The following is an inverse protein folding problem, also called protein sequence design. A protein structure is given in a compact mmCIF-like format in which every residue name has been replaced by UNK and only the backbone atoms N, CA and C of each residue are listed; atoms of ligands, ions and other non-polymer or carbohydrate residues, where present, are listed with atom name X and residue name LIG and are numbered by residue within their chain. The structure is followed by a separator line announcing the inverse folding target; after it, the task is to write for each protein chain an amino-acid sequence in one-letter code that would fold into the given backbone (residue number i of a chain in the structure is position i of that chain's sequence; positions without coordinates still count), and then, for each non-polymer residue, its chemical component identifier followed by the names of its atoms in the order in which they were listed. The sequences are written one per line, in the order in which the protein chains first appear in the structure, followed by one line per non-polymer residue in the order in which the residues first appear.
data_IF_041297810246
#
_entry.id   IF_041297810246
#
_cell.length_a   1.000
_cell.length_b   1.000
_cell.length_c   1.000
_cell.angle_alpha   90.00
_cell.angle_beta   90.00
_cell.angle_gamma   90.00
#
_symmetry.space_group_name_H-M   'P 1'
#
loop_
_entity.id
_entity.type
_entity.pdbx_description
1 polymer ?
#
# COMPACT_ATOMS: atom_id res chain seq x y z
N UNK A 1 -23.12 -25.22 -9.38
CA UNK A 1 -21.89 -25.53 -10.37
C UNK A 1 -21.78 -23.76 -10.53
N UNK A 2 -20.42 -23.76 -9.46
CA UNK A 2 -19.92 -22.22 -9.68
C UNK A 2 -18.94 -22.16 -11.06
N UNK A 3 -19.40 -21.59 -11.99
CA UNK A 3 -18.87 -21.39 -13.95
C UNK A 3 -17.99 -20.63 -13.24
N UNK A 4 -16.78 -21.73 -13.07
CA UNK A 4 -15.09 -20.81 -13.13
C UNK A 4 -15.23 -19.21 -13.82
N UNK A 5 -15.33 -18.21 -13.36
CA UNK A 5 -15.00 -17.01 -13.94
C UNK A 5 -13.48 -17.33 -14.62
N UNK A 6 -12.98 -17.01 -16.02
CA UNK A 6 -11.86 -16.74 -16.46
C UNK A 6 -11.04 -15.57 -15.81
N UNK A 7 -9.92 -15.22 -15.61
CA UNK A 7 -9.02 -14.78 -14.92
C UNK A 7 -9.44 -13.26 -15.75
N UNK A 8 -9.24 -13.48 -17.26
CA UNK A 8 -9.59 -12.09 -18.52
C UNK A 8 -10.96 -12.01 -17.76
N UNK A 9 -12.06 -12.28 -17.40
CA UNK A 9 -13.12 -11.96 -16.96
C UNK A 9 -13.02 -11.61 -15.87
N UNK A 10 -12.23 -11.52 -14.18
CA UNK A 10 -12.20 -10.93 -13.80
C UNK A 10 -10.87 -9.58 -13.73
N UNK A 11 -10.43 -9.32 -14.37
CA UNK A 11 -9.11 -8.60 -14.68
C UNK A 11 -9.76 -7.86 -15.35
N UNK A 12 -11.18 -8.01 -16.41
CA UNK A 12 -12.13 -6.72 -17.16
C UNK A 12 -12.96 -6.45 -16.39
N UNK A 13 -13.60 -7.38 -15.21
CA UNK A 13 -14.54 -6.80 -14.16
C UNK A 13 -13.39 -5.70 -12.86
N UNK A 14 -12.66 -5.77 -12.98
CA UNK A 14 -11.59 -4.76 -11.89
C UNK A 14 -11.85 -3.63 -13.13
N UNK A 15 -11.00 -3.80 -14.26
CA UNK A 15 -10.87 -2.73 -14.81
C UNK A 15 -11.71 -1.71 -14.86
N UNK A 16 -12.78 -2.36 -15.09
CA UNK A 16 -14.42 -1.36 -15.21
C UNK A 16 -14.72 -0.79 -13.72
N UNK A 17 -14.51 -1.01 -12.84
CA UNK A 17 -14.55 -0.87 -11.19
C UNK A 17 -13.50 0.35 -11.13
N UNK A 18 -12.47 -0.17 -11.13
CA UNK A 18 -11.78 1.35 -11.37
C UNK A 18 -11.92 2.46 -12.27
N UNK A 19 -12.33 1.93 -13.51
CA UNK A 19 -12.53 3.51 -13.89
C UNK A 19 -14.10 4.16 -13.66
N UNK A 20 -14.89 3.11 -13.64
CA UNK A 20 -16.43 3.86 -13.36
C UNK A 20 -16.74 4.16 -11.84
N UNK A 21 -16.36 3.42 -10.82
CA UNK A 21 -16.10 3.55 -9.28
C UNK A 21 -15.49 4.10 -8.32
N UNK A 22 -14.16 3.86 -8.79
CA UNK A 22 -12.93 4.53 -8.55
C UNK A 22 -12.24 5.97 -8.92
N UNK A 23 -12.30 6.02 -10.39
CA UNK A 23 -11.86 7.12 -10.99
C UNK A 23 -12.90 8.02 -11.53
N UNK A 24 -14.24 7.43 -11.50
CA UNK A 24 -15.53 7.72 -12.18
C UNK A 24 -14.96 8.48 -13.45
N UNK A 25 -14.46 7.67 -13.75
CA UNK A 25 -13.85 8.50 -15.35
C UNK A 25 -15.40 8.71 -16.68
N UNK A 26 -15.02 9.69 -17.16
CA UNK A 26 -15.96 9.79 -18.04
C UNK A 26 -15.85 10.12 -19.68
N UNK A 27 -17.00 9.84 -20.42
CA UNK A 27 -16.25 9.89 -21.75
C UNK A 27 -15.41 11.44 -21.98
N UNK A 28 -14.72 11.24 -23.06
CA UNK A 28 -14.02 12.05 -23.53
C UNK A 28 -12.72 12.64 -22.84
N UNK A 29 -12.69 11.81 -21.71
CA UNK A 29 -11.53 12.09 -20.66
C UNK A 29 -10.11 11.63 -20.84
N UNK A 30 -8.86 11.90 -20.60
CA UNK A 30 -7.82 11.51 -21.09
C UNK A 30 -7.36 10.60 -19.98
N UNK A 31 -7.48 9.40 -20.12
CA UNK A 31 -6.95 8.18 -19.42
C UNK A 31 -5.49 7.85 -19.46
N UNK A 32 -4.68 8.12 -18.54
CA UNK A 32 -3.22 7.59 -18.77
C UNK A 32 -3.01 6.25 -18.11
N UNK A 33 -2.44 5.13 -18.29
CA UNK A 33 -2.34 3.75 -17.74
C UNK A 33 -0.90 3.84 -17.71
N UNK A 34 -0.08 3.48 -16.27
CA UNK A 34 1.06 3.25 -16.00
C UNK A 34 1.17 1.66 -15.84
N UNK A 35 2.78 1.12 -16.52
CA UNK A 35 2.46 -0.29 -16.21
C UNK A 35 4.24 -0.50 -16.22
N UNK A 36 4.35 -1.48 -15.41
CA UNK A 36 5.84 -2.43 -15.36
C UNK A 36 5.38 -3.14 -15.97
N UNK A 37 6.48 -3.69 -16.65
CA UNK A 37 6.59 -5.06 -17.46
C UNK A 37 5.42 -6.65 -17.03
N UNK A 38 5.11 -6.39 -15.95
CA UNK A 38 4.83 -8.22 -15.21
C UNK A 38 2.95 -7.61 -15.22
N UNK A 39 3.20 -6.40 -15.03
CA UNK A 39 1.72 -5.71 -14.70
C UNK A 39 0.79 -5.36 -16.88
N UNK A 40 1.07 -5.97 -17.77
CA UNK A 40 0.90 -5.14 -18.62
C UNK A 40 -0.41 -6.13 -19.61
N UNK A 41 -0.28 -7.57 -18.43
CA UNK A 41 -1.80 -8.00 -19.36
C UNK A 41 -3.19 -7.46 -18.59
N UNK A 42 -2.64 -6.91 -17.43
CA UNK A 42 -3.53 -6.09 -17.07
C UNK A 42 -3.63 -4.84 -17.30
N UNK A 43 -3.04 -4.39 -17.34
CA UNK A 43 -2.73 -2.23 -18.09
C UNK A 43 -3.40 -2.85 -19.18
N UNK A 44 -3.43 -3.96 -20.61
CA UNK A 44 -4.16 -3.74 -21.45
C UNK A 44 -5.64 -4.24 -21.41
N UNK A 45 -6.20 -4.66 -20.09
CA UNK A 45 -7.70 -4.54 -19.71
C UNK A 45 -8.23 -3.10 -19.50
N UNK A 46 -7.45 -2.32 -18.91
CA UNK A 46 -7.81 -1.02 -18.65
C UNK A 46 -7.91 -0.20 -19.94
N UNK A 47 -6.61 -0.54 -20.40
CA UNK A 47 -6.94 0.47 -21.79
C UNK A 47 -7.94 0.11 -22.56
N UNK A 48 -8.19 -0.73 -22.75
CA UNK A 48 -9.41 -1.28 -23.54
C UNK A 48 -10.71 -0.96 -22.85
N UNK A 49 -11.12 -0.97 -22.14
CA UNK A 49 -12.32 -0.92 -20.87
C UNK A 49 -12.33 0.85 -21.24
N UNK A 50 -10.81 1.51 -21.22
CA UNK A 50 -11.15 3.06 -21.01
C UNK A 50 -11.51 3.61 -22.61
N UNK A 51 -10.95 3.11 -23.44
CA UNK A 51 -11.48 3.04 -24.72
C UNK A 51 -12.86 3.05 -25.22
N UNK A 52 -13.30 1.83 -24.90
CA UNK A 52 -14.85 1.34 -24.77
C UNK A 52 -15.57 2.24 -24.17
N UNK A 53 -15.29 3.04 -23.12
CA UNK A 53 -15.74 4.47 -22.68
C UNK A 53 -16.02 5.40 -23.37
N UNK A 54 -15.10 5.63 -24.55
CA UNK A 54 -15.00 6.38 -25.30
C UNK A 54 -13.29 7.53 -24.80
N UNK A 55 -13.19 7.17 -24.28
CA UNK A 55 -11.89 7.88 -23.49
C UNK A 55 -10.90 7.62 -24.38
N UNK A 56 -9.83 8.92 -24.26
CA UNK A 56 -8.49 8.83 -24.98
C UNK A 56 -7.29 8.01 -24.55
N UNK A 57 -6.81 7.51 -24.44
CA UNK A 57 -5.63 6.68 -23.59
C UNK A 57 -4.41 6.42 -24.01
N UNK A 58 -3.17 6.81 -23.24
CA UNK A 58 -2.01 6.27 -22.73
C UNK A 58 -1.64 5.40 -22.52
N UNK A 59 -0.22 4.15 -23.12
CA UNK A 59 -0.02 3.31 -22.17
C UNK A 59 1.56 3.46 -21.91
N UNK A 60 1.76 3.81 -20.60
CA UNK A 60 3.23 4.07 -20.42
C UNK A 60 3.51 2.47 -19.53
N UNK A 61 4.86 2.39 -20.44
CA UNK A 61 5.61 0.70 -20.26
C UNK A 61 6.78 1.35 -19.43
N UNK A 62 6.96 0.94 -18.11
CA UNK A 62 8.38 1.06 -17.34
C UNK A 62 8.60 -0.65 -17.28
N UNK A 63 10.16 -0.68 -17.78
CA UNK A 63 11.15 -1.75 -17.89
C UNK A 63 11.75 -1.85 -16.86
N UNK A 64 11.67 -2.66 -16.40
CA UNK A 64 12.56 -3.53 -14.82
C UNK A 64 13.99 -3.52 -15.02
N UNK A 65 14.63 -3.82 -16.15
CA UNK A 65 15.93 -4.06 -16.11
C UNK A 65 16.40 -2.90 -17.06
N UNK A 66 15.57 -2.40 -17.60
CA UNK A 66 15.47 -0.55 -18.60
C UNK A 66 16.14 0.39 -17.33
N UNK A 67 15.35 0.03 -16.02
CA UNK A 67 14.91 0.63 -14.69
C UNK A 67 16.21 0.38 -14.24
N UNK A 68 16.66 -0.74 -13.62
CA UNK A 68 17.72 -0.79 -13.09
C UNK A 68 19.22 -0.50 -13.33
N UNK A 69 19.23 -1.00 -15.07
CA UNK A 69 20.45 -0.72 -15.45
C UNK A 69 20.66 0.79 -15.43
N UNK A 70 19.44 1.48 -16.27
CA UNK A 70 19.63 2.99 -16.49
C UNK A 70 19.68 4.04 -14.81
N UNK A 71 19.19 3.28 -13.70
CA UNK A 71 19.49 3.75 -12.19
C UNK A 71 21.14 3.83 -11.99
N UNK A 72 21.60 2.64 -12.01
CA UNK A 72 23.14 2.07 -11.69
C UNK A 72 24.14 3.42 -12.51
N UNK A 73 23.96 3.89 -13.62
CA UNK A 73 24.33 4.46 -14.74
C UNK A 73 23.94 6.09 -14.84
N UNK A 74 22.94 6.15 -14.44
CA UNK A 74 23.00 7.79 -14.46
C UNK A 74 23.47 8.62 -13.16
N UNK A 75 23.62 9.99 -13.80
CA UNK A 75 24.44 10.72 -13.39
C UNK A 75 23.38 11.07 -11.79
N UNK A 76 25.18 11.25 -10.83
CA UNK A 76 23.73 11.61 -9.48
C UNK A 76 22.97 12.74 -9.01
N UNK A 77 22.94 13.58 -9.95
CA UNK A 77 22.40 15.45 -9.93
C UNK A 77 21.23 14.73 -10.90
N UNK A 78 20.89 13.70 -11.72
CA UNK A 78 19.63 13.34 -12.25
C UNK A 78 18.70 12.16 -11.77
N UNK A 79 19.38 11.70 -11.06
CA UNK A 79 17.99 10.58 -10.80
C UNK A 79 17.50 11.12 -9.43
N UNK A 80 15.80 10.75 -9.65
CA UNK A 80 14.79 10.97 -9.19
C UNK A 80 14.52 12.66 -9.28
N UNK A 81 15.04 13.09 -10.31
CA UNK A 81 14.18 14.49 -10.97
C UNK A 81 13.51 13.54 -12.09
N UNK A 82 11.80 14.14 -12.44
CA UNK A 82 10.75 14.09 -12.81
C UNK A 82 10.62 14.90 -14.24
N UNK A 83 11.26 14.40 -15.92
CA UNK A 83 11.28 14.96 -16.89
C UNK A 83 10.17 16.05 -17.64
N UNK A 84 10.39 16.42 -17.89
CA UNK A 84 9.50 17.84 -18.71
C UNK A 84 8.05 16.87 -19.24
N UNK A 85 8.76 15.65 -20.33
CA UNK A 85 8.07 14.93 -20.76
C UNK A 85 6.82 14.37 -19.59
N UNK A 86 7.21 13.83 -18.78
CA UNK A 86 6.39 13.39 -17.68
C UNK A 86 5.47 14.55 -16.79
N UNK A 87 5.96 15.73 -16.89
CA UNK A 87 5.00 16.82 -16.01
C UNK A 87 3.76 17.05 -17.36
N UNK A 88 4.49 16.99 -18.67
CA UNK A 88 3.00 17.25 -19.55
C UNK A 88 2.32 16.54 -19.84
N UNK A 89 2.70 15.06 -19.72
CA UNK A 89 1.80 13.85 -19.28
C UNK A 89 1.29 13.78 -18.73
N UNK A 90 0.89 14.46 -17.27
CA UNK A 90 0.43 14.16 -16.24
C UNK A 90 -0.72 15.73 -16.22
N UNK A 91 -0.39 16.72 -16.71
CA UNK A 91 -0.87 17.95 -16.97
C UNK A 91 -2.22 17.94 -18.02
N UNK A 92 -1.87 16.75 -19.18
CA UNK A 92 -2.65 16.31 -20.14
C UNK A 92 -3.76 15.05 -19.73
N UNK A 93 -3.63 14.95 -18.24
CA UNK A 93 -3.78 13.48 -17.92
C UNK A 93 -5.16 13.99 -16.62
N UNK A 94 -6.65 13.52 -16.87
CA UNK A 94 -7.74 13.38 -16.03
C UNK A 94 -7.66 12.46 -15.16
N UNK A 95 -7.23 10.98 -15.70
CA UNK A 95 -7.20 10.05 -14.51
C UNK A 95 -5.91 8.92 -15.01
N UNK A 96 -5.58 8.75 -13.87
CA UNK A 96 -4.30 7.60 -13.82
C UNK A 96 -4.11 6.60 -13.43
N UNK A 97 -4.01 5.35 -13.83
CA UNK A 97 -3.68 4.21 -13.54
C UNK A 97 -2.47 3.78 -13.38
N UNK A 98 -2.03 3.31 -11.64
CA UNK A 98 -0.59 3.06 -11.71
C UNK A 98 -0.56 1.61 -11.28
N UNK A 99 0.21 0.43 -12.16
CA UNK A 99 0.35 -0.97 -11.91
C UNK A 99 1.93 -1.27 -11.63
N UNK A 100 1.96 -1.19 -10.24
CA UNK A 100 3.30 -1.09 -9.73
C UNK A 100 4.07 -2.03 -10.01
N UNK A 101 5.48 -2.23 -10.01
CA UNK A 101 6.51 -3.19 -10.35
C UNK A 101 7.34 -2.65 -9.35
N UNK A 102 8.94 -2.98 -9.29
CA UNK A 102 9.06 -4.24 -9.81
C UNK A 102 8.90 -5.85 -9.52
N UNK A 103 8.39 -6.69 -9.75
CA UNK A 103 8.30 -8.11 -9.71
C UNK A 103 9.05 -8.56 -8.38
N UNK A 104 10.56 -8.16 -8.40
CA UNK A 104 11.33 -9.02 -7.14
C UNK A 104 11.76 -8.15 -5.69
N UNK A 105 10.90 -8.48 -4.75
CA UNK A 105 11.19 -7.83 -3.39
C UNK A 105 12.66 -7.60 -3.57
N UNK A 106 14.16 -8.55 -3.90
CA UNK A 106 15.30 -8.36 -4.53
C UNK A 106 15.86 -7.08 -5.20
N UNK A 107 14.87 -6.49 -5.75
CA UNK A 107 15.56 -5.44 -6.83
C UNK A 107 15.84 -4.64 -5.89
N UNK A 108 15.38 -4.28 -4.90
CA UNK A 108 16.18 -3.21 -4.02
C UNK A 108 17.84 -3.25 -3.62
N UNK A 109 17.70 -4.66 -3.18
CA UNK A 109 19.54 -4.82 -3.41
C UNK A 109 20.20 -4.66 -4.15
N UNK A 110 19.67 -4.60 -5.54
CA UNK A 110 20.56 -4.10 -6.97
C UNK A 110 20.53 -3.09 -6.75
N UNK A 111 19.75 -2.13 -6.33
CA UNK A 111 19.76 -0.39 -6.62
C UNK A 111 20.76 0.03 -5.36
N UNK A 112 21.54 0.76 -5.08
CA UNK A 112 22.40 2.18 -4.94
C UNK A 112 21.18 2.38 -3.71
N UNK A 113 21.42 2.50 -1.83
CA UNK A 113 20.80 2.82 -0.95
C UNK A 113 20.27 4.61 -1.44
N UNK A 114 21.21 5.56 -2.33
CA UNK A 114 20.75 6.88 -2.45
C UNK A 114 19.71 7.00 -3.61
N UNK A 115 19.62 5.48 -4.77
CA UNK A 115 18.72 6.03 -5.59
C UNK A 115 17.32 5.75 -4.54
N UNK A 116 17.09 4.97 -3.48
CA UNK A 116 16.01 5.00 -2.41
C UNK A 116 15.84 6.82 -2.25
N UNK A 117 16.26 6.97 -1.67
CA UNK A 117 16.28 8.64 -1.47
C UNK A 117 15.87 9.64 -2.63
N UNK A 118 16.47 9.21 -3.74
CA UNK A 118 15.76 9.90 -4.52
C UNK A 118 13.99 9.54 -5.47
N UNK A 119 13.95 8.69 -5.38
CA UNK A 119 12.80 8.02 -5.30
C UNK A 119 11.98 8.68 -4.38
N UNK A 120 12.02 8.83 -3.59
CA UNK A 120 11.22 10.34 -2.52
C UNK A 120 11.14 11.66 -2.79
N UNK A 121 11.86 11.92 -4.00
CA UNK A 121 12.52 13.34 -4.18
C UNK A 121 11.24 13.26 -5.85
N UNK A 122 11.32 12.26 -6.46
CA UNK A 122 10.44 11.98 -7.68
C UNK A 122 8.93 11.63 -7.22
N UNK A 123 8.40 10.90 -6.19
CA UNK A 123 7.37 10.86 -6.10
C UNK A 123 6.70 12.11 -5.37
N UNK A 124 7.51 12.84 -4.56
CA UNK A 124 7.29 14.47 -4.08
C UNK A 124 6.67 15.55 -5.26
N UNK A 125 7.54 15.48 -6.50
CA UNK A 125 7.22 16.05 -7.51
C UNK A 125 6.44 15.67 -8.06
N UNK A 126 5.79 13.97 -8.52
CA UNK A 126 4.85 13.33 -8.71
C UNK A 126 3.35 14.06 -8.31
N UNK A 127 3.65 13.87 -6.96
CA UNK A 127 2.26 14.55 -6.35
C UNK A 127 1.97 15.60 -6.29
N UNK A 128 2.86 16.46 -6.17
CA UNK A 128 3.13 18.08 -6.55
C UNK A 128 2.39 18.31 -7.91
N UNK A 129 2.51 17.37 -8.76
CA UNK A 129 1.98 18.04 -10.46
C UNK A 129 0.91 17.41 -10.40
N UNK A 130 0.54 16.26 -9.74
CA UNK A 130 -0.87 15.38 -10.02
C UNK A 130 -2.01 15.91 -9.17
N UNK A 131 -1.69 16.89 -8.24
CA UNK A 131 -2.66 18.03 -7.06
C UNK A 131 -2.67 19.04 -7.89
N UNK A 132 -1.93 19.51 -8.66
CA UNK A 132 -1.94 21.23 -9.34
C UNK A 132 -2.97 20.45 -10.68
N UNK A 133 -2.70 19.38 -11.30
CA UNK A 133 -3.60 18.56 -12.69
C UNK A 133 -4.69 18.63 -12.16
N UNK A 134 -5.60 18.20 -10.68
CA UNK A 134 -6.28 17.57 -10.36
C UNK A 134 -6.50 16.38 -10.21
N UNK A 135 -5.41 15.25 -11.03
CA UNK A 135 -5.53 14.11 -11.64
C UNK A 135 -6.20 13.29 -10.47
N UNK A 136 -7.44 12.13 -10.92
CA UNK A 136 -7.46 11.39 -10.32
C UNK A 136 -7.19 9.98 -10.10
N UNK A 137 -6.12 9.49 -9.59
CA UNK A 137 -5.27 8.05 -9.38
C UNK A 137 -5.92 6.85 -8.52
N UNK A 138 -5.49 5.84 -9.08
CA UNK A 138 -5.66 4.49 -8.23
C UNK A 138 -4.21 3.35 -8.79
N UNK A 139 -3.97 3.26 -7.90
CA UNK A 139 -2.61 1.96 -7.85
C UNK A 139 -3.18 1.04 -7.29
N UNK A 140 -2.70 0.30 -8.36
CA UNK A 140 -3.31 -1.40 -8.48
C UNK A 140 -1.73 -2.25 -8.28
N UNK A 141 -2.06 -2.86 -7.19
CA UNK A 141 -1.08 -3.64 -6.51
C UNK A 141 -0.93 -4.73 -7.26
N UNK A 142 -1.24 -5.29 -8.11
CA UNK A 142 -1.22 -6.53 -8.78
C UNK A 142 0.00 -6.81 -9.58
N UNK A 143 0.91 -5.98 -10.07
CA UNK A 143 2.22 -5.93 -10.82
C UNK A 143 3.59 -6.03 -9.73
N UNK A 144 2.68 -6.49 -8.40
CA UNK A 144 4.11 -7.10 -7.26
C UNK A 144 4.36 -8.72 -7.49
N UNK A 145 3.13 -9.11 -7.88
CA UNK A 145 2.50 -10.89 -7.92
C UNK A 145 3.40 -11.61 -8.92
N UNK A 146 4.19 -12.05 -8.25
CA UNK A 146 5.44 -13.15 -9.32
C UNK A 146 5.55 -14.83 -8.47
N UNK A 147 6.47 -15.67 -9.10
CA UNK A 147 6.57 -16.70 -8.77
C UNK A 147 7.07 -16.72 -7.03
N UNK A 148 8.02 -15.97 -6.86
CA UNK A 148 8.67 -15.81 -5.32
C UNK A 148 7.82 -15.66 -4.49
N UNK A 149 7.34 -14.58 -4.95
CA UNK A 149 5.52 -13.98 -3.72
C UNK A 149 4.79 -15.16 -3.11
N UNK A 150 4.33 -15.79 -4.37
CA UNK A 150 3.43 -16.65 -4.49
C UNK A 150 3.99 -18.35 -4.22
N UNK A 151 4.98 -18.62 -4.33
CA UNK A 151 6.28 -19.70 -3.80
C UNK A 151 6.02 -19.12 -2.18
N UNK A 152 6.60 -18.28 -1.78
CA UNK A 152 6.64 -18.14 -0.09
C UNK A 152 5.04 -17.57 0.57
N UNK A 153 3.83 -17.79 -0.49
CA UNK A 153 2.87 -18.01 0.05
C UNK A 153 2.25 -19.28 0.34
N UNK A 154 3.05 -20.20 -0.71
CA UNK A 154 2.57 -21.82 -0.98
C UNK A 154 1.54 -22.33 -1.62
N UNK A 155 1.34 -21.00 -2.85
CA UNK A 155 0.13 -20.30 -4.23
C UNK A 155 1.00 -20.82 -5.41
N UNK A 156 -0.36 -20.70 -6.41
CA UNK A 156 0.67 -20.11 -7.70
C UNK A 156 0.32 -19.10 -7.76
N UNK A 157 0.96 -18.59 -8.65
CA UNK A 157 0.81 -16.97 -9.02
C UNK A 157 -0.70 -16.61 -9.51
N UNK A 158 -1.35 -17.60 -10.35
CA UNK A 158 -2.73 -17.39 -10.88
C UNK A 158 -3.76 -17.39 -9.33
N UNK A 159 -3.41 -18.15 -8.48
CA UNK A 159 -4.46 -18.41 -7.21
C UNK A 159 -4.50 -17.20 -6.22
N UNK A 160 -2.98 -16.05 -6.77
CA UNK A 160 -2.52 -15.00 -5.71
C UNK A 160 -3.39 -14.07 -6.86
N UNK A 161 -3.24 -13.95 -8.13
CA UNK A 161 -3.97 -12.50 -8.48
C UNK A 161 -5.06 -13.20 -8.93
N UNK A 162 -5.91 -13.92 -8.77
CA UNK A 162 -7.31 -14.29 -8.62
C UNK A 162 -7.84 -13.61 -7.30
N UNK A 163 -7.28 -14.18 -6.18
CA UNK A 163 -7.77 -13.89 -5.12
C UNK A 163 -7.45 -12.41 -4.82
N UNK A 164 -6.53 -11.48 -5.13
CA UNK A 164 -5.96 -10.18 -5.22
C UNK A 164 -7.86 -9.64 -6.43
N UNK A 165 -7.71 -9.90 -7.26
CA UNK A 165 -8.86 -9.44 -8.38
C UNK A 165 -10.37 -9.51 -7.69
N UNK A 166 -10.21 -10.70 -6.74
CA UNK A 166 -11.21 -10.54 -6.33
C UNK A 166 -11.69 -9.99 -4.76
N UNK A 167 -10.76 -9.35 -4.21
CA UNK A 167 -10.64 -8.37 -3.04
C UNK A 167 -10.84 -6.97 -3.77
N UNK A 168 -10.48 -6.96 -5.28
CA UNK A 168 -10.56 -5.61 -5.48
C UNK A 168 -11.88 -5.16 -6.29
N UNK A 169 -13.27 -6.59 -6.49
CA UNK A 169 -14.46 -6.30 -6.66
C UNK A 169 -15.07 -6.00 -4.82
N UNK A 170 -14.74 -6.36 -3.63
CA UNK A 170 -15.41 -5.38 -3.11
C UNK A 170 -16.32 -4.69 -3.15
N UNK A 171 -17.55 -4.40 -2.49
CA UNK A 171 -18.72 -3.49 -2.53
C UNK A 171 -17.75 -2.29 -1.50
N UNK A 172 -17.68 -0.94 -2.52
CA UNK A 172 -16.82 0.19 -1.50
C UNK A 172 -17.78 0.62 -0.86
N UNK A 173 -19.00 0.66 -0.80
CA UNK A 173 -19.91 1.29 0.10
C UNK A 173 -20.22 0.31 1.33
N UNK A 174 -19.10 -1.14 1.33
CA UNK A 174 -19.22 -1.55 2.64
C UNK A 174 -17.80 -1.48 3.30
N UNK A 175 -17.19 -1.11 2.35
CA UNK A 175 -15.66 -0.55 3.05
C UNK A 175 -15.52 0.50 3.59
N UNK A 176 -16.51 1.43 2.85
CA UNK A 176 -16.48 3.10 3.06
C UNK A 176 -17.33 2.70 5.03
N UNK A 177 -18.33 2.41 4.98
CA UNK A 177 -19.48 1.74 6.22
C UNK A 177 -18.16 1.29 6.95
N UNK A 178 -17.38 0.45 6.55
CA UNK A 178 -16.96 0.18 7.85
C UNK A 178 -15.59 0.81 8.34
N UNK A 179 -15.24 1.58 7.26
CA UNK A 179 -13.64 2.93 7.57
C UNK A 179 -14.56 3.69 8.85
N UNK A 180 -16.09 4.02 8.09
CA UNK A 180 -16.24 5.22 9.65
C UNK A 180 -16.60 4.80 10.31
N UNK A 181 -16.83 3.51 11.00
CA UNK A 181 -17.17 3.19 11.96
C UNK A 181 -16.00 2.82 12.91
N UNK A 182 -14.70 2.37 12.07
CA UNK A 182 -13.57 2.30 13.09
C UNK A 182 -12.76 3.77 13.09
N UNK A 183 -13.30 4.70 12.15
CA UNK A 183 -12.15 6.02 12.33
C UNK A 183 -13.18 6.78 13.95
N UNK A 184 -14.79 6.60 13.70
CA UNK A 184 -15.48 7.05 15.08
C UNK A 184 -14.75 6.11 16.29
N UNK A 185 -14.20 4.77 16.14
CA UNK A 185 -13.44 4.05 17.38
C UNK A 185 -12.01 4.77 17.51
N UNK A 186 -11.13 5.11 16.44
CA UNK A 186 -10.32 5.46 16.40
C UNK A 186 -9.70 7.30 16.51
N UNK A 187 -10.72 7.66 17.64
CA UNK A 187 -10.38 8.99 17.97
C UNK A 187 -9.68 9.96 18.57
N UNK A 188 -9.50 11.23 17.98
CA UNK A 188 -8.28 11.76 18.39
C UNK A 188 -8.07 11.92 19.90
N UNK A 189 -6.86 11.71 20.24
CA UNK A 189 -6.50 11.60 21.75
C UNK A 189 -6.75 10.44 22.52
N UNK A 190 -7.11 9.60 21.95
CA UNK A 190 -7.53 8.22 22.74
C UNK A 190 -6.40 7.48 23.00
N UNK A 191 -6.41 6.98 24.07
CA UNK A 191 -5.64 5.62 24.50
C UNK A 191 -5.76 4.56 23.92
N UNK A 192 -4.56 3.69 22.76
CA UNK A 192 -4.76 2.48 22.25
C UNK A 192 -3.91 1.55 23.40
N UNK A 193 -3.98 0.32 22.88
CA UNK A 193 -3.58 -1.02 23.20
C UNK A 193 -3.54 -1.90 21.96
N UNK A 194 -2.77 -2.65 21.51
CA UNK A 194 -2.31 -3.63 20.84
C UNK A 194 -1.97 -4.91 21.42
N UNK A 195 -2.78 -5.92 21.59
CA UNK A 195 -2.15 -6.93 22.29
C UNK A 195 -2.23 -8.35 21.08
N UNK A 196 -1.30 -9.00 21.17
CA UNK A 196 -0.82 -10.35 20.65
C UNK A 196 0.26 -11.01 20.57
N UNK A 197 0.08 -12.65 20.81
CA UNK A 197 1.30 -13.34 21.18
C UNK A 197 1.93 -13.45 22.29
N UNK A 198 1.42 -12.47 23.68
CA UNK A 198 1.68 -12.44 24.98
C UNK A 198 2.58 -10.64 24.21
N UNK A 199 2.65 -10.08 24.01
CA UNK A 199 3.30 -8.70 23.61
C UNK A 199 2.12 -7.48 23.84
N UNK A 200 1.95 -6.71 24.59
CA UNK A 200 1.58 -5.64 24.68
C UNK A 200 2.10 -4.60 24.32
N UNK A 201 1.13 -3.18 23.67
CA UNK A 201 2.10 -2.13 23.22
C UNK A 201 1.21 -0.86 23.52
N UNK A 202 1.11 -0.11 24.03
CA UNK A 202 0.23 1.10 24.43
C UNK A 202 0.80 1.93 23.55
N UNK A 203 -0.27 3.19 23.39
CA UNK A 203 -0.12 4.23 22.45
C UNK A 203 -1.14 5.05 22.68
N UNK A 204 -1.21 6.61 22.49
CA UNK A 204 -2.07 7.84 22.66
C UNK A 204 -2.20 8.31 20.51
N UNK A 205 -3.43 7.71 20.25
CA UNK A 205 -3.76 8.39 18.86
C UNK A 205 -3.63 10.20 18.69
N UNK A 206 -3.09 10.44 17.69
CA UNK A 206 -2.90 11.96 17.42
C UNK A 206 -2.86 12.40 15.58
N UNK A 207 -3.55 13.47 15.57
CA UNK A 207 -3.39 14.06 14.52
C UNK A 207 -4.30 13.30 13.48
N UNK A 208 -3.94 12.81 12.13
CA UNK A 208 -4.99 12.66 11.25
C UNK A 208 -5.58 11.47 10.99
N UNK A 209 -6.42 11.12 10.77
CA UNK A 209 -7.47 10.03 10.01
C UNK A 209 -6.82 9.65 8.22
N UNK A 210 -6.90 8.56 7.76
CA UNK A 210 -6.73 8.69 6.32
C UNK A 210 -7.83 7.46 6.27
N UNK A 211 -8.31 7.70 5.56
CA UNK A 211 -9.45 5.96 4.96
C UNK A 211 -8.94 5.65 3.52
N UNK A 212 -8.89 4.57 3.23
CA UNK A 212 -8.52 3.73 2.40
C UNK A 212 -9.97 3.57 1.64
N UNK A 213 -10.38 3.62 0.94
CA UNK A 213 -11.91 3.18 0.50
C UNK A 213 -12.62 2.45 -1.03
N UNK A 214 -11.55 2.89 -1.70
CA UNK A 214 -11.04 2.86 -2.94
C UNK A 214 -12.07 3.74 -4.01
N UNK A 215 -12.38 4.94 -3.23
CA UNK A 215 -12.99 6.09 -4.57
C UNK A 215 -11.84 7.15 -4.47
N UNK A 216 -11.77 7.84 -5.36
CA UNK A 216 -11.52 9.26 -5.49
C UNK A 216 -12.40 10.26 -5.82
N UNK A 217 -13.14 10.64 -4.61
CA UNK A 217 -13.95 11.50 -4.53
C UNK A 217 -13.54 12.79 -4.62
N UNK A 218 -14.31 14.15 -5.20
CA UNK A 218 -14.18 15.20 -5.99
C UNK A 218 -12.91 16.10 -4.45
N UNK A 219 -13.81 15.67 -3.43
CA UNK A 219 -13.54 16.40 -2.05
C UNK A 219 -11.83 15.67 -2.04
N UNK A 220 -11.37 14.40 -1.83
CA UNK A 220 -10.38 13.92 -1.81
C UNK A 220 -8.73 15.02 -2.56
N UNK A 221 -9.69 14.46 -3.95
CA UNK A 221 -8.99 15.90 -5.53
C UNK A 221 -8.66 17.18 -4.73
N UNK A 222 -10.04 18.22 -4.39
CA UNK A 222 -9.58 19.04 -3.57
C UNK A 222 -8.54 19.08 -2.22
N UNK A 223 -8.90 18.30 -1.30
CA UNK A 223 -7.41 18.14 -0.28
C UNK A 223 -6.64 17.89 -0.82
N UNK A 224 -6.24 17.56 -2.02
CA UNK A 224 -4.92 17.12 -2.86
C UNK A 224 -4.54 15.18 -2.23
N UNK A 225 -5.65 14.81 -1.81
CA UNK A 225 -5.79 12.83 -1.85
C UNK A 225 -5.81 12.28 -2.90
N UNK A 226 -5.14 12.86 -4.03
CA UNK A 226 -5.33 12.01 -5.23
C UNK A 226 -5.50 10.71 -5.82
N UNK A 227 -4.79 9.80 -4.90
CA UNK A 227 -4.39 8.62 -5.33
C UNK A 227 -4.89 7.80 -3.88
N UNK A 228 -5.97 6.92 -4.73
CA UNK A 228 -6.07 5.07 -3.70
C UNK A 228 -5.25 4.00 -3.99
N UNK A 229 -5.80 3.28 -3.07
CA UNK A 229 -4.82 1.86 -3.38
C UNK A 229 -6.48 0.69 -3.57
N UNK A 230 -5.81 -0.13 -4.68
CA UNK A 230 -6.70 -1.04 -5.49
C UNK A 230 -5.84 -2.40 -5.00
N UNK A 231 -6.72 -3.54 -4.31
CA UNK A 231 -7.69 -3.61 -3.50
C UNK A 231 -7.90 -2.53 -2.14
N UNK A 232 -9.10 -1.83 -1.98
CA UNK A 232 -8.94 -0.82 -0.96
C UNK A 232 -9.26 -1.84 0.45
N UNK A 233 -9.31 -1.18 1.25
CA UNK A 233 -9.46 -1.23 2.59
C UNK A 233 -8.62 -1.13 3.98
N UNK A 234 -8.28 -0.31 4.60
CA UNK A 234 -7.64 0.08 5.68
C UNK A 234 -7.97 1.73 6.39
N UNK A 235 -8.12 2.21 7.46
CA UNK A 235 -8.04 2.93 7.93
C UNK A 235 -6.98 3.04 8.68
N UNK A 236 -5.88 4.41 8.43
CA UNK A 236 -4.92 4.61 9.20
C UNK A 236 -5.22 5.76 10.03
N UNK A 237 -4.27 6.08 10.96
CA UNK A 237 -4.53 6.91 12.21
C UNK A 237 -3.38 6.58 12.50
N UNK A 238 -2.39 8.39 13.06
CA UNK A 238 -1.34 9.22 13.01
C UNK A 238 -1.36 8.84 14.99
N UNK A 239 0.15 8.27 14.95
CA UNK A 239 0.12 8.09 16.82
C UNK A 239 1.17 9.41 17.01
N UNK A 240 0.93 9.86 18.08
CA UNK A 240 1.65 10.28 19.15
C UNK A 240 3.33 9.58 18.83
N UNK A 241 4.09 9.84 18.93
CA UNK A 241 5.66 9.02 19.00
C UNK A 241 5.88 8.88 20.08
N UNK A 242 5.82 9.71 21.15
CA UNK A 242 6.29 10.44 22.48
C UNK A 242 5.47 8.97 23.43
N UNK A 243 4.43 8.63 23.13
CA UNK A 243 3.24 8.17 24.31
C UNK A 243 3.58 6.58 23.98
N UNK A 244 4.25 5.90 22.98
CA UNK A 244 4.52 4.60 22.48
C UNK A 244 5.45 4.14 23.50
N UNK A 245 5.25 2.66 24.10
CA UNK A 245 5.73 1.99 25.25
C UNK A 245 5.37 0.43 25.58
N UNK A 246 6.34 -0.26 25.34
CA UNK A 246 5.63 -1.71 25.30
C UNK A 246 6.25 -3.06 24.23
N UNK A 247 5.93 -3.62 24.02
CA UNK A 247 6.30 -4.88 22.90
C UNK A 247 4.85 -5.14 21.80
N UNK A 248 5.65 -5.26 20.42
CA UNK A 248 4.66 -5.50 19.33
C UNK A 248 5.17 -6.54 19.14
N UNK A 249 4.32 -7.79 18.67
CA UNK A 249 4.70 -9.24 18.34
C UNK A 249 4.39 -9.08 16.46
N UNK A 250 5.52 -8.92 16.11
CA UNK A 250 5.20 -8.79 14.71
C UNK A 250 5.27 -10.73 13.82
N UNK A 251 3.96 -10.53 12.60
CA UNK A 251 3.80 -11.87 12.13
C UNK A 251 4.42 -11.50 11.07
N UNK A 252 4.58 -12.65 10.32
CA UNK A 252 5.23 -13.28 9.32
C UNK A 252 4.73 -11.67 7.78
N UNK A 253 6.11 -11.13 7.81
CA UNK A 253 5.58 -9.76 6.64
C UNK A 253 6.71 -9.88 5.97
N UNK A 254 6.62 -9.37 4.55
CA UNK A 254 7.63 -9.20 3.59
C UNK A 254 7.93 -7.74 3.41
N UNK A 255 9.37 -7.67 4.35
CA UNK A 255 10.41 -6.64 3.93
C UNK A 255 11.05 -6.27 2.65
N UNK A 256 11.38 -5.07 2.16
CA UNK A 256 12.28 -4.87 0.97
C UNK A 256 13.98 -5.56 0.94
N UNK A 257 14.04 -6.82 2.00
CA UNK A 257 15.18 -7.43 2.49
C UNK A 257 14.87 -8.92 2.27
N UNK A 258 13.26 -9.03 2.14
CA UNK A 258 12.92 -10.36 2.49
C UNK A 258 12.03 -10.50 3.41
N UNK A 259 11.84 -11.82 3.58
CA UNK A 259 10.67 -12.37 4.73
C UNK A 259 11.03 -12.31 6.42
N UNK A 260 10.67 -11.19 6.97
CA UNK A 260 10.64 -11.60 8.57
C UNK A 260 9.57 -12.46 9.02
N UNK A 261 9.79 -13.19 9.82
CA UNK A 261 8.99 -13.74 10.67
C UNK A 261 9.17 -14.22 12.31
N UNK A 262 8.59 -13.89 13.24
CA UNK A 262 8.51 -14.33 14.47
C UNK A 262 9.38 -12.85 15.04
N UNK A 263 8.91 -11.97 15.07
CA UNK A 263 9.94 -10.75 15.64
C UNK A 263 9.08 -9.71 16.81
N UNK A 264 9.81 -9.64 17.38
CA UNK A 264 9.20 -8.62 18.88
C UNK A 264 9.94 -7.36 18.70
N UNK A 265 9.22 -6.04 18.72
CA UNK A 265 9.69 -4.86 19.01
C UNK A 265 9.34 -4.55 20.56
N UNK A 266 10.46 -3.32 20.65
CA UNK A 266 10.43 -3.07 22.13
C UNK A 266 10.53 -1.75 21.92
N UNK A 267 9.26 -1.29 22.09
CA UNK A 267 9.46 0.49 22.75
C UNK A 267 9.44 0.95 23.87
N UNK A 268 9.91 2.20 24.37
CA UNK A 268 10.14 2.78 25.59
C UNK A 268 10.11 4.29 25.17
N UNK A 269 9.46 5.07 25.77
CA UNK A 269 9.19 6.50 25.66
C UNK A 269 9.18 7.35 24.29
N UNK A 270 8.40 6.52 23.43
CA UNK A 270 8.22 6.71 21.76
C UNK A 270 9.70 5.86 20.87
N UNK A 271 10.15 5.44 21.38
CA UNK A 271 11.53 4.37 20.67
C UNK A 271 11.70 3.27 20.67
N UNK A 272 11.87 3.16 19.68
CA UNK A 272 12.55 1.14 19.09
C UNK A 272 14.08 1.14 19.71
N UNK A 273 13.73 0.21 21.28
CA UNK A 273 15.18 0.28 21.66
C UNK A 273 15.55 -0.95 21.62
N UNK A 274 14.84 -2.29 21.63
CA UNK A 274 15.43 -3.65 21.01
C UNK A 274 14.33 -3.73 20.33
N UNK A 275 14.76 -5.29 19.31
CA UNK A 275 14.64 -5.98 18.84
C UNK A 275 15.13 -7.67 18.63
N UNK A 276 13.77 -8.37 18.40
CA UNK A 276 14.46 -10.05 17.99
C UNK A 276 13.79 -10.33 17.16
N UNK A 277 14.61 -11.36 16.52
CA UNK A 277 13.60 -12.27 15.56
C UNK A 277 13.80 -13.62 15.49
N UNK A 278 13.14 -14.67 15.71
CA UNK A 278 13.55 -16.26 15.55
C UNK A 278 15.06 -16.67 14.40
N UNK A 279 14.37 -16.27 12.68
CA UNK A 279 14.96 -16.71 12.14
C UNK A 279 15.78 -15.42 11.02
N UNK A 280 15.25 -14.46 11.72
CA UNK A 280 15.82 -13.19 10.45
C UNK A 280 16.04 -12.20 11.31
N UNK A 281 16.91 -12.34 12.24
CA UNK A 281 17.93 -11.41 13.11
C UNK A 281 18.80 -10.10 12.37
N UNK A 282 19.76 -11.03 11.34
CA UNK A 282 20.37 -10.15 10.74
C UNK A 282 19.89 -9.04 9.93
N UNK A 283 18.77 -9.27 8.61
CA UNK A 283 18.03 -8.85 8.26
C UNK A 283 17.25 -7.61 9.06
N UNK A 284 16.41 -8.34 10.35
CA UNK A 284 16.12 -7.47 10.75
C UNK A 284 17.04 -6.40 11.70
N UNK A 285 18.07 -6.38 12.35
CA UNK A 285 18.70 -5.36 12.44
C UNK A 285 19.08 -4.46 11.42
N UNK A 286 19.47 -5.08 10.38
CA UNK A 286 19.50 -4.13 8.96
C UNK A 286 18.43 -3.08 8.68
N UNK A 287 17.17 -3.70 8.39
CA UNK A 287 15.64 -2.65 8.74
C UNK A 287 15.83 -1.53 9.71
N UNK A 288 16.05 -1.75 10.81
CA UNK A 288 16.31 -0.84 12.05
C UNK A 288 17.14 0.10 11.92
N UNK A 289 18.39 -0.04 11.25
CA UNK A 289 20.02 0.29 11.48
C UNK A 289 20.02 1.08 10.03
N UNK A 290 18.85 1.28 9.15
CA UNK A 290 18.56 1.70 7.78
C UNK A 290 17.98 2.83 8.22
N UNK A 291 17.24 3.32 9.23
CA UNK A 291 16.36 4.40 9.74
C UNK A 291 17.68 5.14 11.02
N UNK A 292 17.59 6.55 11.04
CA UNK A 292 18.16 7.39 11.90
C UNK A 292 17.75 7.00 13.02
N UNK A 293 18.64 6.99 14.35
CA UNK A 293 17.96 6.14 15.71
C UNK A 293 16.93 7.33 16.17
N UNK A 294 16.89 8.70 16.07
CA UNK A 294 15.68 9.52 16.64
C UNK A 294 14.47 9.03 15.74
N UNK A 295 14.57 8.88 14.54
CA UNK A 295 13.36 8.64 13.60
C UNK A 295 12.75 7.15 13.96
N UNK A 296 13.29 6.13 14.52
CA UNK A 296 13.15 5.22 15.17
C UNK A 296 11.88 5.05 16.06
N UNK A 297 10.40 5.49 15.41
CA UNK A 297 9.71 5.56 16.22
C UNK A 297 8.73 5.08 15.50
N UNK A 298 7.25 5.35 16.45
CA UNK A 298 5.95 4.60 15.72
C UNK A 298 5.25 5.64 15.64
N UNK A 299 4.68 5.86 14.53
CA UNK A 299 3.86 7.36 14.01
C UNK A 299 2.90 7.03 13.04
N UNK A 300 2.51 5.57 12.85
CA UNK A 300 1.58 5.18 12.42
C UNK A 300 0.80 3.76 12.83
N UNK A 301 -0.47 3.92 13.20
CA UNK A 301 -1.17 2.77 13.41
C UNK A 301 -2.27 2.68 12.15
N UNK A 302 -2.63 1.24 11.12
CA UNK A 302 -3.17 0.76 10.51
C UNK A 302 -4.33 -0.39 10.58
N UNK A 303 -5.54 -0.26 10.60
CA UNK A 303 -6.09 -1.52 10.52
C UNK A 303 -7.12 -1.65 9.34
N UNK A 304 -6.82 -2.77 8.85
CA UNK A 304 -7.30 -3.32 7.78
C UNK A 304 -9.16 -3.68 7.87
N UNK A 305 -9.55 -3.62 6.88
CA UNK A 305 -11.36 -3.93 6.96
C UNK A 305 -11.82 -4.44 5.40
N UNK A 306 -10.65 -5.17 4.73
CA UNK A 306 -11.62 -5.73 3.52
C UNK A 306 -11.52 -7.41 3.82
N UNK A 307 -13.10 -7.76 3.58
CA UNK A 307 -12.73 -8.71 4.03
C UNK A 307 -12.49 -9.93 3.07
N UNK A 308 -12.22 -9.84 1.66
CA UNK A 308 -11.96 -10.54 0.85
C UNK A 308 -10.43 -10.66 0.61
N UNK A 309 -9.51 -9.21 1.11
CA UNK A 309 -8.41 -9.56 1.01
C UNK A 309 -7.81 -11.12 2.11
N UNK A 310 -7.00 -11.61 1.01
CA UNK A 310 -5.47 -12.19 1.98
C UNK A 310 -5.03 -11.49 2.53
N UNK A 311 -3.50 -12.12 3.62
CA UNK A 311 -2.58 -11.51 3.39
C UNK A 311 -1.70 -11.67 2.35
N UNK A 312 -1.18 -10.87 1.82
CA UNK A 312 -0.75 -10.48 0.78
C UNK A 312 0.69 -9.40 0.98
N UNK A 313 1.62 -9.84 0.99
CA UNK A 313 3.05 -8.78 1.43
C UNK A 313 2.86 -7.66 1.11
N UNK A 314 2.86 -7.09 1.98
CA UNK A 314 3.23 -5.36 1.16
C UNK A 314 1.86 -4.50 1.26
N UNK A 315 0.57 -5.86 1.33
CA UNK A 315 -0.38 -4.93 1.55
C UNK A 315 -1.48 -5.48 2.47
N UNK A 316 -0.52 -6.39 3.06
CA UNK A 316 -1.36 -7.07 4.87
C UNK A 316 -1.94 -5.80 5.42
N UNK A 317 -1.95 -4.71 5.09
CA UNK A 317 -2.80 -3.67 5.97
C UNK A 317 -4.19 -3.56 5.91
N UNK A 318 -4.64 -4.11 4.36
CA UNK A 318 -5.97 -3.83 4.06
C UNK A 318 -6.88 -5.57 4.29
N UNK A 319 -6.06 -6.24 5.37
CA UNK A 319 -6.85 -7.58 5.58
C UNK A 319 -7.90 -7.27 6.79
N UNK A 320 -9.36 -7.49 6.23
CA UNK A 320 -9.92 -7.47 7.66
C UNK A 320 -9.61 -7.74 9.10
N UNK A 321 -9.21 -6.82 9.94
CA UNK A 321 -9.00 -7.25 11.61
C UNK A 321 -7.35 -7.31 11.39
N UNK A 322 -6.46 -6.96 10.49
CA UNK A 322 -5.18 -6.94 10.69
C UNK A 322 -4.76 -5.50 11.64
N UNK A 323 -3.63 -5.50 12.12
CA UNK A 323 -3.19 -4.73 12.96
C UNK A 323 -2.07 -3.92 12.20
N UNK A 324 -1.30 -3.03 11.80
CA UNK A 324 -0.70 -3.17 11.25
C UNK A 324 0.64 -1.39 11.85
N UNK A 325 1.23 -1.24 12.57
CA UNK A 325 2.07 -0.30 12.88
C UNK A 325 3.68 0.13 11.93
N UNK A 326 3.78 1.62 11.97
CA UNK A 326 4.88 2.09 10.85
C UNK A 326 5.67 3.02 11.26
N UNK A 327 6.23 3.70 10.34
CA UNK A 327 7.35 4.90 11.09
C UNK A 327 9.05 4.45 11.40
N UNK A 328 8.90 3.68 11.45
CA UNK A 328 10.56 2.53 12.21
C UNK A 328 11.31 1.96 10.90
N UNK A 329 11.13 2.36 9.61
CA UNK A 329 11.59 1.33 8.35
C UNK A 329 11.39 0.67 7.71
N UNK A 330 9.75 -0.29 8.78
CA UNK A 330 9.11 -0.93 7.74
C UNK A 330 7.31 -1.18 8.29
N UNK A 331 6.65 -1.61 7.93
CA UNK A 331 5.47 -1.76 8.36
C UNK A 331 5.35 -3.16 8.75
N UNK A 332 5.26 -3.45 10.48
CA UNK A 332 4.99 -4.26 11.50
C UNK A 332 3.20 -5.00 11.36
N UNK A 333 3.24 -5.95 10.50
CA UNK A 333 2.12 -6.51 10.83
C UNK A 333 1.67 -7.36 11.88
N UNK A 334 0.58 -7.40 12.48
CA UNK A 334 0.16 -8.08 13.66
C UNK A 334 -1.45 -9.10 13.55
N UNK A 335 -0.77 -9.83 12.81
CA UNK A 335 -2.16 -10.70 12.80
C UNK A 335 -2.99 -11.49 13.97
N UNK A 336 -4.05 -12.03 14.08
CA UNK A 336 -4.88 -11.86 15.32
C UNK A 336 -4.79 -11.44 16.61
N UNK A 337 -4.66 -10.23 16.40
CA UNK A 337 -4.29 -8.94 17.16
C UNK A 337 -5.37 -8.48 18.30
N UNK A 338 -6.14 -8.26 19.36
CA UNK A 338 -7.15 -7.44 19.62
C UNK A 338 -6.45 -5.93 19.87
N UNK A 339 -7.27 -5.05 19.61
CA UNK A 339 -6.87 -3.59 19.57
C UNK A 339 -8.10 -2.53 20.41
N UNK A 340 -7.78 -2.14 21.49
CA UNK A 340 -8.62 -1.57 22.11
C UNK A 340 -8.35 -0.47 21.80
N UNK A 341 -9.48 0.92 22.05
CA UNK A 341 -8.98 2.27 22.30
C UNK A 341 -9.87 2.74 22.68
N UNK A 342 -10.02 3.65 24.21
CA UNK A 342 -10.22 4.52 24.74
C UNK A 342 -11.31 3.11 25.65
N UNK A 343 -10.60 2.15 25.98
CA UNK A 343 -11.38 0.73 26.57
C UNK A 343 -12.54 0.15 25.60
N UNK A 344 -12.30 0.73 24.27
CA UNK A 344 -14.00 -0.41 23.50
C UNK A 344 -12.94 -1.23 22.20
N UNK A 345 -13.40 -2.41 22.78
CA UNK A 345 -12.90 -2.90 21.29
C UNK A 345 -12.90 -2.12 19.85
N UNK A 346 -11.82 -2.66 19.34
CA UNK A 346 -11.82 -2.12 17.99
C UNK A 346 -11.24 -3.59 16.82
N UNK A 347 -10.90 -4.20 16.98
CA UNK A 347 -10.69 -5.22 16.94
C UNK A 347 -10.25 -6.44 18.02
N UNK A 348 -10.96 -7.91 17.78
CA UNK A 348 -10.93 -8.43 18.95
C UNK A 348 -10.06 -9.87 18.11
N UNK A 349 -9.06 -10.53 18.65
CA UNK A 349 -9.02 -11.99 17.80
C UNK A 349 -8.30 -12.14 16.22
N UNK A 350 -7.99 -10.49 15.57
CA UNK A 350 -8.03 -10.11 14.21
C UNK A 350 -9.07 -10.31 13.61
N UNK A 351 -10.18 -9.86 14.16
CA UNK A 351 -11.86 -9.26 13.53
C UNK A 351 -12.15 -8.19 14.05
N UNK A 352 -12.93 -8.11 13.20
CA UNK A 352 -13.55 -6.34 13.32
C UNK A 352 -14.88 -6.57 13.42
#
# INVERSE_FOLDING_TARGET
MDTMVSLSSLQRRVAQKVLSETLAVKKGEAVTVESWNNGLEFARSVVAEARAMGCTTVLLLEDEEAYIEGASRAPKDRVGLMGRNEFGMIEGTDAYVFIPGPLLAAYQTRIKPQLMSDSTRYNGSWYEAAEKAKLRGARLAFGYIGEEMAGVMGRTVQQVVERQLKAALVDFSDIARSAQRLSSLLADGSEALVQAGGSHLAFSLKGETTIEDGVVSRRDVEEGNNMTYIPPGFVSRSVDPTSVSGTLSVSKTLTRLGLLEDAVLTFREGRLVRWKSRGSMPMLTELVKAVPEQKRKMTILNVGINPRMGYLFGQDRMVAGSVTAGGFGFMAVTRGADLTVGGRHAVTGGKL
#
